data_IF_532410300888
#
_entry.id   IF_532410300888
#
_cell.length_a   1.000
_cell.length_b   1.000
_cell.length_c   1.000
_cell.angle_alpha   90.00
_cell.angle_beta   90.00
_cell.angle_gamma   90.00
#
_symmetry.space_group_name_H-M   'P 1'
#
loop_
_entity.id
_entity.type
_entity.pdbx_description
1 polymer ?
#
# COMPACT_ATOMS: atom_id res chain seq x y z
N UNK A 1 1.16 1.17 -25.47
CA UNK A 1 0.00 1.00 -25.33
C UNK A 1 -0.08 0.49 -24.06
N UNK A 2 -0.76 -0.27 -23.56
CA UNK A 2 -1.23 -1.02 -22.92
C UNK A 2 0.26 -1.06 -21.57
N UNK A 3 1.22 -1.03 -21.91
CA UNK A 3 2.29 -0.84 -21.04
C UNK A 3 2.40 0.47 -19.98
N UNK A 4 1.57 1.32 -20.33
CA UNK A 4 1.86 2.72 -19.63
C UNK A 4 0.64 2.27 -18.41
N UNK A 5 -0.45 1.29 -18.52
CA UNK A 5 -1.46 1.08 -17.40
C UNK A 5 -0.54 0.33 -16.35
N UNK A 6 0.86 -0.58 -16.59
CA UNK A 6 1.25 -1.62 -15.65
C UNK A 6 2.18 -0.67 -15.00
N UNK A 7 2.25 0.63 -15.20
CA UNK A 7 3.24 1.46 -14.16
C UNK A 7 2.36 2.45 -13.49
N UNK A 8 1.09 2.38 -13.18
CA UNK A 8 0.39 3.13 -12.25
C UNK A 8 -0.81 2.50 -12.38
N UNK A 9 -0.53 1.01 -10.69
CA UNK A 9 -1.46 0.18 -10.53
C UNK A 9 -2.30 1.16 -9.95
N UNK A 10 -3.88 0.84 -9.73
CA UNK A 10 -4.93 1.36 -9.43
C UNK A 10 -5.35 1.42 -7.88
N UNK A 11 -4.79 0.12 -7.59
CA UNK A 11 -4.67 -0.33 -6.01
C UNK A 11 -3.42 -0.34 -5.94
N UNK A 12 -3.38 -0.11 -4.18
CA UNK A 12 -1.96 -0.36 -3.29
C UNK A 12 -1.11 -1.70 -3.78
N UNK A 13 0.13 -1.96 -3.78
CA UNK A 13 0.46 -2.87 -3.64
C UNK A 13 1.66 -3.42 -2.71
N UNK A 14 1.40 -4.23 -1.70
CA UNK A 14 2.01 -4.54 -0.93
C UNK A 14 3.57 -4.95 -1.48
N UNK A 15 4.53 -4.90 -1.53
CA UNK A 15 5.92 -6.05 -1.38
C UNK A 15 6.75 -6.08 -0.29
N UNK A 16 6.93 -7.20 0.57
CA UNK A 16 7.38 -7.61 1.29
C UNK A 16 8.91 -8.95 1.03
N UNK A 17 9.95 -8.28 1.30
CA UNK A 17 11.06 -9.09 1.09
C UNK A 17 11.91 -9.31 2.20
N UNK A 18 13.37 -9.62 2.12
CA UNK A 18 13.95 -10.27 2.62
C UNK A 18 14.35 -8.91 4.10
N UNK A 19 14.34 -7.84 3.52
CA UNK A 19 14.63 -7.08 4.64
C UNK A 19 13.89 -5.72 4.71
N UNK A 20 13.09 -5.29 3.68
CA UNK A 20 11.73 -4.45 3.99
C UNK A 20 10.64 -4.59 3.29
N UNK A 21 9.52 -4.14 3.85
CA UNK A 21 8.23 -3.81 3.62
C UNK A 21 7.35 -2.47 2.92
N UNK A 22 7.13 -2.72 2.13
CA UNK A 22 6.42 -1.18 1.47
C UNK A 22 5.27 -1.77 0.71
N UNK A 23 4.72 -0.64 0.39
CA UNK A 23 3.18 -0.27 0.26
C UNK A 23 3.68 0.30 -0.96
N UNK A 24 3.37 0.74 -2.19
CA UNK A 24 3.63 1.41 -3.50
C UNK A 24 1.84 1.95 -3.80
N UNK A 25 1.29 3.28 -3.55
CA UNK A 25 0.12 3.79 -3.64
C UNK A 25 0.32 5.03 -4.05
N UNK A 26 -1.07 5.64 -4.32
CA UNK A 26 -1.33 6.98 -4.82
C UNK A 26 -1.07 8.08 -3.81
N UNK A 27 -0.61 9.17 -3.59
CA UNK A 27 -0.69 9.71 -2.53
C UNK A 27 -1.39 10.04 -1.91
N UNK A 28 -3.06 10.07 -1.98
CA UNK A 28 -4.11 10.06 -1.56
C UNK A 28 -4.36 8.59 -0.77
N UNK A 29 -3.85 7.32 -1.95
CA UNK A 29 -4.33 6.43 -0.51
C UNK A 29 -2.86 5.94 0.11
N UNK A 30 -1.83 6.30 0.16
CA UNK A 30 -0.59 5.99 1.02
C UNK A 30 -0.69 6.86 2.05
N UNK A 31 -1.60 7.84 2.04
CA UNK A 31 -1.59 8.82 3.35
C UNK A 31 -2.66 8.28 3.75
N UNK A 32 -4.23 7.52 3.45
CA UNK A 32 -5.02 7.13 4.08
C UNK A 32 -4.41 5.79 4.50
N UNK A 33 -3.83 4.82 3.96
CA UNK A 33 -3.35 3.73 4.55
C UNK A 33 -2.09 3.74 5.68
N UNK A 34 -1.29 5.15 5.46
CA UNK A 34 -0.74 5.69 6.69
C UNK A 34 -0.97 5.87 7.16
N UNK A 35 -1.94 6.37 7.50
CA UNK A 35 -2.99 6.84 9.11
C UNK A 35 -3.51 5.65 9.93
N UNK A 36 -4.13 5.24 8.71
CA UNK A 36 -4.69 3.63 9.38
C UNK A 36 -3.84 2.36 10.04
N UNK A 37 -3.14 2.26 9.35
CA UNK A 37 -2.01 1.40 9.98
C UNK A 37 -0.87 2.25 11.79
N UNK A 38 -1.08 3.35 11.52
CA UNK A 38 -0.30 3.97 12.80
C UNK A 38 -1.45 4.07 13.18
N UNK A 39 -2.82 3.89 13.13
CA UNK A 39 -3.76 3.64 13.88
C UNK A 39 -3.99 2.57 14.84
N UNK A 40 -3.31 1.43 14.35
CA UNK A 40 -3.47 0.16 14.05
C UNK A 40 -2.07 -0.51 15.07
N UNK A 41 -1.42 0.62 15.57
CA UNK A 41 0.11 0.18 16.32
C UNK A 41 1.00 0.23 15.59
N UNK A 42 1.16 -0.12 14.12
CA UNK A 42 2.48 -0.07 13.07
C UNK A 42 3.10 1.06 12.67
N UNK A 43 4.56 1.30 12.76
CA UNK A 43 5.24 2.29 12.54
C UNK A 43 5.65 1.88 10.92
N UNK A 44 5.02 3.52 10.06
CA UNK A 44 5.40 3.42 8.81
C UNK A 44 5.76 5.12 8.44
N UNK A 45 6.18 4.88 7.51
CA UNK A 45 6.29 6.79 7.18
C UNK A 45 5.99 6.56 5.61
N UNK A 46 6.24 7.56 5.04
CA UNK A 46 5.94 7.83 3.68
C UNK A 46 7.39 8.88 2.90
N UNK A 47 7.90 7.83 1.60
CA UNK A 47 8.66 8.29 1.17
C UNK A 47 8.33 8.88 -0.27
N UNK A 48 8.62 10.58 -0.27
CA UNK A 48 7.83 10.86 -1.77
C UNK A 48 9.08 11.20 -2.56
N UNK A 49 10.39 10.77 -2.15
CA UNK A 49 11.12 10.59 -2.96
C UNK A 49 11.75 9.84 -3.95
N UNK A 50 10.38 8.66 -3.47
CA UNK A 50 10.61 7.45 -4.62
C UNK A 50 10.80 7.84 -5.92
N UNK A 51 11.85 6.59 -6.71
CA UNK A 51 11.39 7.15 -8.08
C UNK A 51 10.41 6.64 -8.90
N UNK A 52 9.06 6.26 -8.30
CA UNK A 52 8.12 5.91 -9.66
C UNK A 52 7.16 7.33 -9.43
N UNK A 53 7.85 8.12 -10.68
CA UNK A 53 6.22 8.79 -11.02
C UNK A 53 4.96 8.57 -10.85
N UNK A 54 4.06 9.97 -9.72
CA UNK A 54 2.82 9.92 -9.48
C UNK A 54 2.49 8.55 -8.54
N UNK A 55 3.79 8.34 -7.84
CA UNK A 55 3.46 7.34 -6.64
C UNK A 55 4.07 7.55 -5.80
N UNK A 56 3.89 7.22 -4.40
CA UNK A 56 4.33 7.60 -3.20
C UNK A 56 4.59 5.84 -2.43
N UNK A 57 5.50 5.56 -1.59
CA UNK A 57 6.07 4.63 -0.79
C UNK A 57 5.49 4.81 0.50
N UNK A 58 4.61 3.62 0.96
CA UNK A 58 4.80 3.82 2.53
C UNK A 58 5.79 2.72 3.00
N UNK A 59 6.99 2.58 3.43
CA UNK A 59 7.74 2.57 4.29
C UNK A 59 7.31 1.84 5.56
N UNK A 60 7.91 -0.02 5.64
CA UNK A 60 7.76 0.10 7.04
C UNK A 60 8.89 -0.49 7.60
N UNK A 61 9.97 -0.06 7.09
CA UNK A 61 11.03 -0.80 7.62
C UNK A 61 11.42 -2.03 7.78
N UNK A 62 12.38 -2.48 8.53
CA UNK A 62 12.72 -4.35 8.20
C UNK A 62 12.02 -4.92 9.45
N UNK A 63 10.62 -4.76 9.29
CA UNK A 63 9.44 -5.63 10.31
C UNK A 63 9.84 -6.94 10.66
N UNK A 64 9.71 -7.34 11.87
CA UNK A 64 10.51 -8.87 12.38
C UNK A 64 9.18 -10.11 11.27
N UNK A 65 9.59 -10.96 11.33
CA UNK A 65 8.54 -11.75 10.93
C UNK A 65 6.85 -11.42 11.78
N UNK A 66 6.67 -11.74 12.71
CA UNK A 66 5.13 -11.29 13.63
C UNK A 66 4.50 -9.57 13.16
N UNK A 67 5.50 -8.86 12.40
CA UNK A 67 5.67 -7.31 12.01
C UNK A 67 4.87 -7.79 10.68
N UNK A 68 5.27 -8.60 9.89
CA UNK A 68 4.94 -8.74 8.28
C UNK A 68 3.70 -9.40 8.33
N UNK A 69 3.10 -10.81 9.43
CA UNK A 69 2.25 -11.04 9.19
C UNK A 69 1.61 -10.20 9.92
N UNK A 70 1.15 -9.08 10.61
CA UNK A 70 0.51 -7.87 11.00
C UNK A 70 0.28 -7.67 10.15
N UNK A 71 1.20 -7.09 9.32
CA UNK A 71 1.25 -6.18 8.21
C UNK A 71 0.26 -7.07 6.51
N UNK A 72 0.41 -8.16 6.71
CA UNK A 72 -0.46 -8.53 5.47
C UNK A 72 -1.85 -8.68 6.06
N UNK A 73 -1.96 -9.06 7.49
CA UNK A 73 -3.32 -9.06 7.32
C UNK A 73 -4.24 -8.27 7.45
N UNK A 74 -3.68 -6.97 8.30
CA UNK A 74 -4.20 -5.80 8.03
C UNK A 74 -4.52 -4.93 6.90
N UNK A 75 -3.40 -5.47 5.75
CA UNK A 75 -3.45 -4.85 4.67
C UNK A 75 -4.54 -5.53 3.92
N UNK A 76 -4.89 -6.77 4.00
CA UNK A 76 -6.07 -7.50 3.21
C UNK A 76 -7.49 -7.23 3.94
N UNK A 77 -7.27 -6.71 5.19
CA UNK A 77 -8.72 -6.19 5.59
C UNK A 77 -8.95 -4.99 5.44
N UNK A 78 -7.51 -4.12 4.89
CA UNK A 78 -7.70 -2.52 4.27
C UNK A 78 -8.62 -2.93 3.08
N UNK A 79 -7.96 -4.08 2.45
CA UNK A 79 -8.33 -3.70 0.88
C UNK A 79 -9.61 -4.59 0.73
N UNK A 80 -10.17 -5.32 2.04
CA UNK A 80 -11.65 -5.89 1.75
C UNK A 80 -12.92 -4.63 2.01
N UNK A 81 -12.08 -3.63 2.65
CA UNK A 81 -13.36 -2.41 3.02
C UNK A 81 -13.24 -1.48 1.45
N UNK A 82 -12.42 -1.81 0.97
CA UNK A 82 -12.81 -0.81 -0.13
C UNK A 82 -13.09 -1.23 -1.04
N UNK A 83 -14.03 -0.48 -1.78
CA UNK A 83 -15.17 -0.99 -3.20
C UNK A 83 -14.47 -1.08 -4.55
N UNK A 84 -14.73 -2.59 -5.23
CA UNK A 84 -14.02 -2.81 -6.19
C UNK A 84 -14.52 -1.83 -6.94
N UNK A 85 -13.24 -1.99 -8.23
CA UNK A 85 -13.98 -0.89 -9.55
C UNK A 85 -15.32 -1.52 -10.25
N UNK A 86 -15.67 -2.74 -9.84
CA UNK A 86 -16.64 -3.45 -10.89
C UNK A 86 -17.93 -3.05 -10.13
N UNK A 87 -17.72 -3.16 -8.95
CA UNK A 87 -18.89 -2.65 -8.34
C UNK A 87 -19.28 -1.10 -8.29
N UNK A 88 -18.50 -0.35 -8.67
CA UNK A 88 -18.49 1.09 -8.96
C UNK A 88 -19.31 0.95 -10.33
N UNK A 89 -18.78 0.57 -11.02
CA UNK A 89 -19.38 0.64 -12.92
C UNK A 89 -20.75 0.01 -12.58
N UNK A 90 -21.11 -1.06 -11.77
CA UNK A 90 -22.54 -1.30 -11.84
C UNK A 90 -23.72 -0.64 -11.18
N UNK A 91 -23.02 0.40 -10.48
CA UNK A 91 -24.01 1.98 -10.17
C UNK A 91 -24.30 2.41 -11.69
#
# INVERSE_FOLDING_TARGET
>A
MSESIALHPRAPLLTIDETTAHIVARPGQAEELAAWFRSEGLTCWLDREAAIPGLVVLDFGDPTPAQERCIRRKFATWQRRQPSPEAALRR
#
